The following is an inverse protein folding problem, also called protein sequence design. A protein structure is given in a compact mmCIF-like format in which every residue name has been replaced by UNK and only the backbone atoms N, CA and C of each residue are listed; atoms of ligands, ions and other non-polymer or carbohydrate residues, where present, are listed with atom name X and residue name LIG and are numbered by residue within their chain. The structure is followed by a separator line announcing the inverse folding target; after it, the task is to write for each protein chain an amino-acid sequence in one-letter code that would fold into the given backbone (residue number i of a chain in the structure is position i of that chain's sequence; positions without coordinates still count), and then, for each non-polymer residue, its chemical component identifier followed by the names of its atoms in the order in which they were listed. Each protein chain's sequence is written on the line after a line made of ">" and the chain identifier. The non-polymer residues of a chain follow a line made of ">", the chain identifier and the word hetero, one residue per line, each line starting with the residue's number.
data_IF_609457597935
#
_entry.id   IF_609457597935
#
_cell.length_a   1.000
_cell.length_b   1.000
_cell.length_c   1.000
_cell.angle_alpha   90.00
_cell.angle_beta   90.00
_cell.angle_gamma   90.00
#
_symmetry.space_group_name_H-M   'P 1'
#
loop_
_entity.id
_entity.type
_entity.pdbx_description
1 polymer ?
#
# COMPACT_ATOMS: atom_id res chain seq x y z
N UNK A 1 -19.25 -34.67 -8.26
CA UNK A 1 -18.66 -34.24 -7.65
C UNK A 1 -17.22 -33.47 -8.16
N UNK A 2 -16.94 -32.45 -8.49
CA UNK A 2 -15.76 -31.58 -9.33
C UNK A 2 -14.57 -31.72 -8.55
N UNK A 3 -13.31 -32.14 -9.17
CA UNK A 3 -12.14 -32.42 -8.75
C UNK A 3 -11.78 -31.37 -7.92
N UNK A 4 -11.28 -31.26 -6.57
CA UNK A 4 -10.25 -30.61 -6.03
C UNK A 4 -9.13 -29.41 -7.45
N UNK A 5 -9.29 -28.19 -7.47
CA UNK A 5 -7.85 -28.03 -8.46
C UNK A 5 -6.73 -28.33 -7.53
N UNK A 6 -6.15 -28.59 -8.74
CA UNK A 6 -4.57 -28.55 -8.21
C UNK A 6 -4.14 -27.18 -7.44
N UNK A 7 -3.53 -27.22 -6.30
CA UNK A 7 -2.94 -26.62 -5.85
C UNK A 7 -1.46 -26.24 -5.68
N UNK A 8 -0.78 -25.29 -5.60
CA UNK A 8 0.57 -25.42 -5.66
C UNK A 8 1.26 -24.54 -4.02
N UNK A 9 1.83 -25.50 -3.20
CA UNK A 9 2.21 -24.54 -2.04
C UNK A 9 2.90 -23.97 -1.82
N UNK A 10 2.98 -22.97 -1.02
CA UNK A 10 4.17 -21.91 -0.67
C UNK A 10 4.93 -22.17 0.73
N UNK A 11 6.17 -22.51 0.17
CA UNK A 11 7.49 -22.81 1.04
C UNK A 11 7.24 -22.07 2.03
N UNK A 12 7.51 -23.26 3.27
CA UNK A 12 7.65 -22.00 4.66
C UNK A 12 6.21 -21.49 4.99
N UNK A 13 4.84 -21.47 4.52
CA UNK A 13 3.97 -21.12 4.98
C UNK A 13 2.42 -22.60 4.90
N UNK A 14 1.81 -22.12 6.02
CA UNK A 14 0.62 -23.09 5.36
C UNK A 14 -0.27 -23.28 4.33
N UNK A 15 0.17 -22.00 3.60
CA UNK A 15 -0.99 -21.54 2.40
C UNK A 15 -0.53 -22.11 1.14
N UNK A 16 -1.66 -22.24 -0.01
CA UNK A 16 -1.02 -22.89 -0.85
C UNK A 16 -2.05 -22.35 -1.87
N UNK A 17 -1.71 -22.60 -3.44
CA UNK A 17 -2.34 -21.45 -4.70
C UNK A 17 -3.20 -22.29 -5.46
N UNK A 18 -3.94 -21.85 -6.16
CA UNK A 18 -4.84 -22.68 -7.60
C UNK A 18 -3.44 -22.48 -8.72
N UNK A 19 -2.79 -23.18 -8.60
CA UNK A 19 -1.83 -23.64 -9.96
C UNK A 19 -2.19 -23.15 -11.33
N UNK A 20 -3.59 -22.82 -11.82
CA UNK A 20 -4.24 -22.16 -12.70
C UNK A 20 -3.85 -20.68 -12.75
N UNK A 21 -3.50 -20.43 -11.53
CA UNK A 21 -2.76 -18.66 -11.32
C UNK A 21 -1.27 -18.75 -11.45
N UNK A 22 -0.55 -19.48 -11.65
CA UNK A 22 1.18 -19.77 -11.83
C UNK A 22 0.98 -18.82 -13.10
N UNK A 23 0.73 -18.62 -14.11
CA UNK A 23 1.20 -17.69 -15.52
C UNK A 23 1.19 -16.74 -15.26
N UNK A 24 0.02 -16.47 -14.09
CA UNK A 24 -0.40 -14.88 -14.34
C UNK A 24 0.74 -14.34 -12.97
N UNK A 25 0.58 -15.02 -11.83
CA UNK A 25 2.05 -14.93 -11.35
C UNK A 25 3.31 -14.77 -11.49
N UNK A 26 3.58 -15.53 -12.02
CA UNK A 26 5.12 -15.44 -12.90
C UNK A 26 5.49 -14.70 -13.63
N UNK A 27 4.10 -13.99 -14.80
CA UNK A 27 4.08 -12.58 -15.35
C UNK A 27 4.26 -11.42 -14.68
N UNK A 28 3.47 -11.45 -13.17
CA UNK A 28 3.65 -10.38 -11.89
C UNK A 28 5.11 -10.46 -11.85
N UNK A 29 5.60 -11.59 -11.38
CA UNK A 29 6.86 -11.39 -10.59
C UNK A 29 8.08 -10.69 -11.38
N UNK A 30 7.89 -11.18 -13.23
CA UNK A 30 8.65 -10.29 -14.29
C UNK A 30 8.81 -8.96 -13.92
N UNK A 31 7.03 -8.94 -14.12
CA UNK A 31 7.08 -7.12 -13.88
C UNK A 31 7.86 -6.66 -12.73
N UNK A 32 7.45 -7.10 -11.43
CA UNK A 32 7.73 -6.14 -10.33
C UNK A 32 9.44 -6.13 -10.77
N UNK A 33 10.23 -7.20 -10.93
CA UNK A 33 11.47 -7.30 -10.84
C UNK A 33 12.08 -6.43 -11.87
N UNK A 34 11.34 -6.05 -13.14
CA UNK A 34 11.85 -5.03 -14.12
C UNK A 34 11.71 -3.66 -13.49
N UNK A 35 10.58 -3.28 -12.50
CA UNK A 35 9.89 -2.13 -11.78
C UNK A 35 11.22 -1.91 -10.96
N UNK A 36 11.61 -3.04 -10.26
CA UNK A 36 13.03 -3.11 -8.78
C UNK A 36 14.25 -2.61 -9.80
N UNK A 37 14.45 -3.27 -10.87
CA UNK A 37 15.79 -2.89 -11.73
C UNK A 37 15.75 -1.28 -12.13
N UNK A 38 14.46 -0.95 -12.33
CA UNK A 38 14.36 0.56 -13.07
C UNK A 38 14.76 1.45 -11.97
N UNK A 39 13.87 1.09 -11.04
CA UNK A 39 13.93 2.11 -10.35
C UNK A 39 15.22 2.37 -9.23
N UNK A 40 16.63 1.58 -9.63
CA UNK A 40 17.91 1.57 -8.92
C UNK A 40 18.46 2.81 -10.10
N UNK A 41 18.07 3.34 -10.99
CA UNK A 41 18.32 4.26 -11.85
C UNK A 41 17.96 5.58 -11.79
N UNK A 42 16.64 5.78 -10.64
CA UNK A 42 15.95 7.23 -10.66
C UNK A 42 17.04 7.53 -9.95
N UNK A 43 16.62 9.52 -10.37
CA UNK A 43 17.91 9.85 -9.29
C UNK A 43 17.21 10.03 -7.61
N UNK A 44 17.57 10.75 -6.75
CA UNK A 44 16.90 10.46 -5.35
C UNK A 44 15.73 11.05 -5.31
N UNK A 45 16.18 12.48 -6.18
CA UNK A 45 14.63 13.35 -6.41
C UNK A 45 13.62 12.59 -6.55
N UNK A 46 13.59 12.14 -7.84
CA UNK A 46 12.13 11.15 -9.02
C UNK A 46 11.98 10.46 -7.73
N UNK A 47 12.82 9.97 -7.19
CA UNK A 47 12.68 8.54 -6.21
C UNK A 47 11.48 9.32 -4.75
N UNK A 48 12.25 10.15 -4.35
CA UNK A 48 11.60 11.17 -3.12
C UNK A 48 10.34 11.61 -3.83
N UNK A 49 9.89 12.12 -4.83
CA UNK A 49 8.88 12.72 -5.60
C UNK A 49 7.71 11.25 -5.89
N UNK A 50 8.05 10.46 -6.01
CA UNK A 50 7.38 9.43 -6.67
C UNK A 50 6.90 8.63 -5.41
N UNK A 51 7.85 8.47 -4.17
CA UNK A 51 7.04 8.10 -2.90
C UNK A 51 6.08 8.77 -2.48
N UNK A 52 6.65 10.46 -2.43
CA UNK A 52 5.36 11.04 -1.93
C UNK A 52 4.08 10.64 -2.39
N UNK A 53 4.09 10.60 -3.79
CA UNK A 53 3.11 10.17 -5.17
C UNK A 53 2.43 8.96 -4.43
N UNK A 54 2.74 8.22 -4.93
CA UNK A 54 2.80 6.64 -3.97
C UNK A 54 1.80 6.97 -2.60
N UNK A 55 2.77 7.60 -1.41
CA UNK A 55 2.16 8.05 -0.15
C UNK A 55 0.39 8.70 0.00
N UNK A 56 0.73 9.31 -1.14
CA UNK A 56 -0.81 10.43 -1.20
C UNK A 56 -2.07 9.55 -1.32
N UNK A 57 -1.41 8.95 -2.72
CA UNK A 57 -2.36 7.96 -3.41
C UNK A 57 -2.62 7.13 -2.46
N UNK A 58 -1.49 6.39 -1.92
CA UNK A 58 -2.45 4.89 -1.24
C UNK A 58 -3.66 5.53 -0.20
N UNK A 59 -2.95 6.91 0.56
CA UNK A 59 -4.13 7.45 1.45
C UNK A 59 -5.69 7.64 1.31
N UNK A 60 -5.43 8.31 -0.07
CA UNK A 60 -6.53 8.47 -0.45
C UNK A 60 -7.32 7.65 -1.10
N UNK A 61 -7.02 6.25 -2.11
CA UNK A 61 -7.47 5.57 -2.73
C UNK A 61 -7.80 4.39 -1.21
N UNK A 62 -7.10 4.15 -0.09
CA UNK A 62 -7.39 3.16 1.05
C UNK A 62 -8.95 3.85 1.48
N UNK A 63 -8.91 5.29 1.78
CA UNK A 63 -9.89 6.26 3.19
C UNK A 63 -11.08 5.94 1.35
N UNK A 64 -11.25 6.03 0.27
CA UNK A 64 -12.35 6.14 -0.41
C UNK A 64 -12.42 5.06 -0.74
N UNK A 65 -12.43 3.47 -0.90
CA UNK A 65 -13.10 2.20 -0.68
C UNK A 65 -13.58 1.92 0.53
N UNK A 66 -13.52 2.61 1.86
CA UNK A 66 -14.21 2.49 2.93
C UNK A 66 -14.80 3.88 3.04
N UNK A 67 -15.03 4.51 2.14
CA UNK A 67 -16.54 5.03 2.08
C UNK A 67 -16.14 7.25 2.25
N UNK A 68 -14.73 6.91 2.30
CA UNK A 68 -14.24 8.43 2.89
C UNK A 68 -14.20 9.58 1.11
N UNK A 69 -15.22 10.74 1.20
CA UNK A 69 -15.85 11.81 0.78
C UNK A 69 -14.26 12.65 0.08
N UNK A 70 -13.36 12.43 0.14
CA UNK A 70 -12.22 13.85 0.27
C UNK A 70 -11.85 13.19 -1.02
N UNK A 71 -11.61 14.31 -1.89
CA UNK A 71 -10.81 13.95 -3.39
C UNK A 71 -9.66 13.93 -2.65
N UNK A 72 -8.32 13.30 -3.79
CA UNK A 72 -7.08 13.77 -3.69
C UNK A 72 -6.32 14.70 -3.78
N UNK A 73 -6.89 15.75 -3.69
CA UNK A 73 -6.76 17.19 -3.26
C UNK A 73 -6.66 17.26 -2.22
N UNK A 74 -7.87 17.22 -1.66
CA UNK A 74 -8.03 17.67 -0.01
C UNK A 74 -7.80 16.93 0.83
N UNK A 75 -7.42 15.44 0.10
CA UNK A 75 -6.34 14.49 0.70
C UNK A 75 -5.05 15.04 1.53
N UNK A 76 -4.51 15.50 0.52
CA UNK A 76 -3.63 16.37 0.26
C UNK A 76 -3.31 17.78 1.31
N UNK A 77 -4.52 18.27 1.30
CA UNK A 77 -4.14 19.48 1.94
C UNK A 77 -4.74 18.94 3.83
N UNK A 78 -5.06 18.05 3.75
CA UNK A 78 -5.14 17.55 5.15
C UNK A 78 -3.82 16.87 5.71
N UNK A 79 -3.31 16.08 4.60
CA UNK A 79 -2.39 15.85 5.31
C UNK A 79 -0.94 16.41 5.96
N UNK A 80 -0.88 17.98 4.85
CA UNK A 80 -0.17 18.51 4.92
C UNK A 80 0.33 20.28 5.91
N UNK A 81 -1.25 20.32 6.01
CA UNK A 81 -1.32 21.51 6.45
C UNK A 81 -2.17 21.31 7.92
N UNK A 82 -2.46 19.51 7.68
CA UNK A 82 -3.59 19.40 9.46
C UNK A 82 -5.17 20.03 9.10
N UNK A 83 -5.65 20.33 7.95
CA UNK A 83 -6.61 20.95 8.42
C UNK A 83 -8.20 20.27 8.16
N UNK A 84 -9.24 20.43 8.55
CA UNK A 84 -10.73 20.16 7.93
C UNK A 84 -10.89 20.78 6.98
N UNK A 85 -11.68 20.01 5.88
CA UNK A 85 -12.46 20.40 4.58
C UNK A 85 -13.50 20.72 5.15
N UNK A 86 -13.76 21.95 4.79
CA UNK A 86 -15.13 22.44 5.10
C UNK A 86 -16.26 22.19 4.04
N UNK A 87 -17.60 21.76 4.32
CA UNK A 87 -18.46 21.11 3.58
C UNK A 87 -18.50 19.11 3.32
N UNK A 88 -17.36 19.09 4.01
CA UNK A 88 -16.80 17.62 4.55
C UNK A 88 -17.03 16.78 5.62
N UNK A 89 -17.28 15.25 5.95
CA UNK A 89 -17.65 15.02 7.35
C UNK A 89 -16.15 15.07 7.85
N UNK A 90 -16.01 15.30 9.18
CA UNK A 90 -14.95 15.44 10.08
C UNK A 90 -14.12 14.13 9.91
N UNK A 91 -14.93 13.64 10.37
CA UNK A 91 -14.22 11.92 9.96
C UNK A 91 -13.44 11.69 9.01
N UNK A 92 -14.22 12.55 7.78
CA UNK A 92 -13.07 11.92 6.39
C UNK A 92 -11.40 12.77 6.59
N UNK A 93 -11.94 14.05 7.35
CA UNK A 93 -10.16 13.96 7.63
C UNK A 93 -9.42 13.98 8.85
N UNK A 94 -9.87 13.01 10.13
CA UNK A 94 -9.33 12.28 11.20
C UNK A 94 -8.71 11.16 10.34
N UNK A 95 -9.82 10.28 9.76
CA UNK A 95 -9.29 8.93 9.40
C UNK A 95 -8.00 9.57 8.01
N UNK A 96 -7.86 10.44 7.31
CA UNK A 96 -6.65 10.47 6.30
C UNK A 96 -5.74 11.04 7.75
N UNK A 97 -5.68 11.85 8.76
CA UNK A 97 -4.76 12.21 9.56
C UNK A 97 -4.20 10.74 9.98
N UNK A 98 -4.87 9.74 10.66
CA UNK A 98 -5.17 8.60 11.23
C UNK A 98 -4.27 7.85 10.46
N UNK A 99 -4.42 7.52 8.85
CA UNK A 99 -3.86 6.73 7.95
C UNK A 99 -2.15 7.29 7.84
N UNK A 100 -2.33 8.29 7.06
CA UNK A 100 -1.04 9.21 7.08
C UNK A 100 0.01 8.58 8.44
N UNK A 101 -0.48 9.07 9.68
CA UNK A 101 0.45 8.50 10.46
C UNK A 101 0.45 7.35 10.77
N UNK A 102 -0.29 6.01 10.57
CA UNK A 102 -0.04 5.30 10.43
C UNK A 102 0.99 4.37 9.90
N UNK A 103 0.44 5.31 8.20
CA UNK A 103 1.79 5.02 7.74
C UNK A 103 3.04 5.57 7.74
N UNK A 104 3.35 6.63 8.73
CA UNK A 104 4.68 7.34 8.87
C UNK A 104 5.01 6.13 9.91
N UNK A 105 4.80 5.90 11.11
CA UNK A 105 4.89 4.39 11.91
C UNK A 105 5.42 3.36 11.59
N UNK A 106 4.98 2.50 10.33
CA UNK A 106 5.05 1.77 9.78
C UNK A 106 6.37 1.51 9.18
N UNK A 107 6.74 2.87 8.48
CA UNK A 107 8.01 3.09 7.45
C UNK A 107 9.00 3.55 9.00
N UNK A 108 8.80 3.71 10.28
CA UNK A 108 9.84 3.58 11.31
C UNK A 108 10.13 2.40 11.50
N UNK A 109 8.90 1.54 11.50
CA UNK A 109 9.08 0.22 12.41
C UNK A 109 10.17 -0.64 11.27
N UNK A 110 10.12 -0.61 9.62
CA UNK A 110 10.77 -1.15 8.37
C UNK A 110 12.23 -0.76 8.89
N UNK A 111 12.33 0.64 9.26
CA UNK A 111 13.95 1.30 9.46
C UNK A 111 14.52 0.60 10.58
N UNK A 112 14.15 0.28 11.47
CA UNK A 112 14.25 -0.43 12.92
C UNK A 112 14.56 -1.84 12.85
N UNK A 113 14.55 -3.00 12.11
CA UNK A 113 15.30 -3.97 11.63
C UNK A 113 14.67 -4.95 12.99
N UNK A 114 13.45 -4.15 13.92
CA UNK A 114 13.14 -4.96 14.95
C UNK A 114 12.00 -5.87 14.32
N UNK A 115 12.14 -7.31 15.28
CA UNK A 115 11.94 -8.41 15.68
C UNK A 115 10.58 -8.71 14.48
N UNK A 116 9.97 -9.52 14.30
CA UNK A 116 8.58 -9.75 13.90
C UNK A 116 7.40 -9.21 14.48
N UNK A 117 6.77 -8.66 13.33
CA UNK A 117 5.34 -8.29 14.19
C UNK A 117 4.55 -9.29 14.85
N UNK A 118 4.67 -9.61 15.78
CA UNK A 118 3.70 -10.84 16.18
C UNK A 118 2.57 -10.29 16.78
N UNK A 119 1.18 -10.05 16.18
CA UNK A 119 -0.14 -10.40 16.72
C UNK A 119 -0.53 -11.30 17.63
N UNK A 120 -0.36 -10.64 19.05
CA UNK A 120 -0.73 -12.20 20.06
C UNK A 120 -2.36 -12.60 19.68
#
# INVERSE_FOLDING_TARGET
>A
MTPEAPHTPISGTPYSYDRRLTPFLTQLQIRVEALRTLSTSLSGEALTQLQAYFRLKTIYTSNAIEGNSLSMGETQLVIAQGLTITGKPLRDSIETQNLAQALEFFETLVDRKTEAITIG
#
